data_IF_728630391198
#
_entry.id   IF_728630391198
#
_cell.length_a   1.000
_cell.length_b   1.000
_cell.length_c   1.000
_cell.angle_alpha   90.00
_cell.angle_beta   90.00
_cell.angle_gamma   90.00
#
_symmetry.space_group_name_H-M   'P 1'
#
loop_
_entity.id
_entity.type
_entity.pdbx_description
1 polymer ?
#
# COMPACT_ATOMS: atom_id res chain seq x y z
N UNK A 1 -25.55 13.45 13.19
CA UNK A 1 -24.97 13.53 12.26
C UNK A 1 -24.84 12.31 11.65
N UNK A 2 -24.87 12.04 10.24
CA UNK A 2 -24.82 11.15 9.07
C UNK A 2 -23.35 10.81 9.07
N UNK A 3 -22.64 9.80 9.23
CA UNK A 3 -21.52 9.77 8.90
C UNK A 3 -21.39 9.32 7.68
N UNK A 4 -20.63 10.27 7.25
CA UNK A 4 -20.41 9.85 5.35
C UNK A 4 -19.57 9.23 5.31
N UNK A 5 -19.33 8.44 3.75
CA UNK A 5 -18.57 7.63 3.44
C UNK A 5 -16.67 8.44 3.32
N UNK A 6 -16.90 9.37 2.55
CA UNK A 6 -15.60 10.30 2.71
C UNK A 6 -15.05 10.82 3.72
N UNK A 7 -15.93 10.58 4.74
CA UNK A 7 -14.79 10.98 5.92
C UNK A 7 -14.27 9.76 6.90
N UNK A 8 -14.80 8.82 6.40
CA UNK A 8 -14.13 7.48 6.90
C UNK A 8 -12.48 7.46 6.27
N UNK A 9 -13.37 7.96 4.69
CA UNK A 9 -11.96 7.08 4.18
C UNK A 9 -10.78 8.42 4.21
N UNK A 10 -11.09 9.39 4.46
CA UNK A 10 -10.20 10.88 4.82
C UNK A 10 -9.32 9.99 6.32
N UNK A 11 -10.16 9.55 7.37
CA UNK A 11 -9.74 9.48 8.19
C UNK A 11 -8.59 8.22 8.10
N UNK A 12 -8.85 7.31 7.50
CA UNK A 12 -7.97 6.11 6.88
C UNK A 12 -7.30 6.01 6.37
N UNK A 13 -7.09 7.47 5.35
CA UNK A 13 -5.89 8.10 4.84
C UNK A 13 -4.49 8.35 5.72
N UNK A 14 -4.99 9.13 6.80
CA UNK A 14 -4.41 9.65 8.15
C UNK A 14 -3.37 8.70 8.92
N UNK A 15 -4.21 7.25 8.69
CA UNK A 15 -3.29 6.14 9.40
C UNK A 15 -2.27 5.83 8.74
N UNK A 16 -0.98 5.92 8.68
CA UNK A 16 0.00 5.39 8.04
C UNK A 16 0.27 4.71 8.76
N UNK A 17 1.05 3.54 7.80
CA UNK A 17 2.23 2.57 8.43
C UNK A 17 2.93 3.34 8.53
N UNK A 18 4.11 2.70 9.95
CA UNK A 18 5.42 3.87 10.00
C UNK A 18 6.60 3.17 9.26
N UNK A 19 6.41 2.21 8.50
CA UNK A 19 7.42 1.73 7.90
C UNK A 19 6.53 1.04 6.68
N UNK A 20 6.15 1.32 5.13
CA UNK A 20 6.65 2.36 4.72
C UNK A 20 5.13 3.41 4.81
N UNK A 21 5.61 5.23 5.02
CA UNK A 21 5.30 5.88 5.06
C UNK A 21 3.57 6.36 4.24
N UNK A 22 3.00 5.06 3.79
CA UNK A 22 1.43 5.39 3.41
C UNK A 22 0.37 4.74 3.87
N UNK A 23 -0.76 5.22 3.56
CA UNK A 23 -1.89 5.44 4.17
C UNK A 23 -2.41 3.73 3.67
N UNK A 24 -3.54 2.97 4.61
CA UNK A 24 -3.64 1.95 4.72
C UNK A 24 -4.77 2.05 3.13
N UNK A 25 -4.78 2.98 2.51
CA UNK A 25 -5.85 3.03 1.00
C UNK A 25 -5.07 3.17 -0.25
N UNK A 26 -4.09 3.53 0.06
CA UNK A 26 -3.33 3.14 -0.90
C UNK A 26 -1.86 2.20 -1.17
N UNK A 27 -2.24 1.64 0.46
CA UNK A 27 -1.41 0.12 0.13
C UNK A 27 -2.35 -1.22 -0.26
N UNK A 28 -3.85 -0.38 -1.05
CA UNK A 28 -4.69 -1.52 -0.98
C UNK A 28 -5.41 -2.39 0.19
N UNK A 29 -5.31 -1.91 0.83
CA UNK A 29 -5.55 -2.67 2.60
C UNK A 29 -7.04 -2.48 3.10
N UNK A 30 -7.64 -1.76 2.30
CA UNK A 30 -9.43 -0.96 3.04
C UNK A 30 -9.90 -2.20 1.54
N UNK A 31 -10.75 -3.27 2.15
CA UNK A 31 -11.59 -4.11 1.33
C UNK A 31 -13.28 -3.32 1.21
N UNK A 32 -14.20 -2.97 1.89
CA UNK A 32 -15.06 -2.76 2.40
C UNK A 32 -15.36 -1.60 3.31
N UNK A 33 -16.19 -1.05 3.10
CA UNK A 33 -16.55 0.28 3.88
C UNK A 33 -18.01 0.52 3.72
N UNK A 34 -18.75 -0.51 5.52
CA UNK A 34 -20.11 -0.27 5.65
C UNK A 34 -20.82 0.37 6.07
N UNK A 35 -21.33 1.81 6.07
CA UNK A 35 -21.73 2.55 7.02
C UNK A 35 -23.70 2.44 7.29
N UNK A 36 -23.65 2.54 8.01
CA UNK A 36 -25.46 2.46 8.50
C UNK A 36 -25.60 2.93 9.71
N UNK A 37 -26.55 4.11 10.19
CA UNK A 37 -27.19 4.63 11.14
C UNK A 37 -25.66 4.68 12.26
N UNK A 38 -24.74 5.37 12.09
CA UNK A 38 -23.54 5.51 13.18
C UNK A 38 -22.68 4.16 13.18
N UNK A 39 -23.54 3.12 12.76
CA UNK A 39 -22.76 2.00 12.86
C UNK A 39 -21.43 1.55 11.81
N UNK A 40 -20.43 1.43 12.62
CA UNK A 40 -19.30 1.61 10.77
C UNK A 40 -18.73 -0.32 10.81
N UNK A 41 -18.55 -0.41 9.55
CA UNK A 41 -17.98 -1.93 9.14
C UNK A 41 -16.87 -1.51 8.48
N UNK A 42 -15.85 -1.85 8.80
CA UNK A 42 -14.72 -2.42 8.28
C UNK A 42 -13.53 -3.22 7.92
N UNK A 43 -13.37 -3.91 6.42
CA UNK A 43 -12.60 -5.14 6.08
C UNK A 43 -11.62 -4.60 5.57
N UNK A 44 -10.76 -5.29 6.55
CA UNK A 44 -8.87 -5.42 6.00
C UNK A 44 -8.71 -6.27 6.03
N UNK A 45 -7.74 -6.19 4.65
CA UNK A 45 -6.65 -7.35 4.35
C UNK A 45 -5.32 -6.81 5.02
N UNK A 46 -4.69 -7.14 5.99
CA UNK A 46 -3.80 -7.06 6.49
C UNK A 46 -2.19 -8.15 6.21
N UNK A 47 -2.56 -9.14 5.43
CA UNK A 47 -2.11 -10.58 5.34
C UNK A 47 -1.04 -10.68 5.18
N UNK A 48 0.19 -9.31 4.56
CA UNK A 48 1.76 -8.82 4.43
C UNK A 48 1.89 -8.50 6.03
N UNK A 49 1.76 -7.98 6.84
CA UNK A 49 1.96 -7.51 7.99
C UNK A 49 1.61 -8.76 9.25
N UNK A 50 2.74 -8.40 10.37
CA UNK A 50 3.11 -9.62 11.40
C UNK A 50 1.69 -8.82 12.34
N UNK A 51 1.39 -10.29 13.35
CA UNK A 51 0.76 -9.39 14.23
C UNK A 51 0.84 -8.65 15.34
N UNK A 52 1.99 -8.22 15.31
CA UNK A 52 2.15 -6.93 16.92
C UNK A 52 1.53 -5.56 15.32
N UNK A 53 2.01 -5.79 14.40
CA UNK A 53 1.43 -4.65 13.30
C UNK A 53 0.38 -4.60 13.08
N UNK A 54 -0.58 -5.96 12.65
CA UNK A 54 -1.70 -5.81 12.57
C UNK A 54 -2.86 -5.49 13.84
N UNK A 55 -1.88 -5.64 14.73
CA UNK A 55 -2.58 -5.02 16.56
C UNK A 55 -2.54 -3.36 16.46
N UNK A 56 -1.45 -3.17 16.58
CA UNK A 56 -0.97 -1.46 15.90
C UNK A 56 -1.85 -0.74 14.93
N UNK A 57 -1.99 -1.57 13.77
CA UNK A 57 -2.86 -1.12 12.76
C UNK A 57 -4.23 -0.92 13.14
N UNK A 58 -5.03 -1.94 13.72
CA UNK A 58 -6.50 -2.07 14.49
C UNK A 58 -6.50 -0.69 15.52
N UNK A 59 -5.74 -0.79 16.49
CA UNK A 59 -5.87 0.17 17.37
C UNK A 59 -6.13 1.44 16.26
N UNK A 60 -4.94 2.04 15.51
CA UNK A 60 -4.87 3.07 15.19
C UNK A 60 -6.40 3.59 14.10
N UNK A 61 -6.73 2.67 13.37
CA UNK A 61 -7.96 3.05 12.47
C UNK A 61 -9.15 2.91 13.64
N UNK A 62 -9.03 2.57 15.01
CA UNK A 62 -10.31 2.52 15.61
C UNK A 62 -10.07 3.92 16.31
N UNK A 63 -9.03 4.06 16.71
CA UNK A 63 -8.74 5.45 17.10
C UNK A 63 -9.48 6.36 16.28
N UNK A 64 -8.74 6.43 14.95
CA UNK A 64 -8.85 7.51 13.95
C UNK A 64 -10.65 7.28 13.82
N UNK A 65 -11.25 6.47 13.70
CA UNK A 65 -12.61 6.35 13.16
C UNK A 65 -13.71 6.41 14.05
N UNK A 66 -13.61 6.06 15.42
CA UNK A 66 -14.19 6.79 16.94
C UNK A 66 -14.12 7.99 16.83
N UNK A 67 -12.81 8.79 16.86
CA UNK A 67 -13.17 10.22 16.77
C UNK A 67 -13.92 11.40 15.98
N UNK A 68 -14.55 10.56 14.90
CA UNK A 68 -15.47 10.90 13.68
C UNK A 68 -17.08 11.00 14.61
N UNK A 69 -17.67 12.67 14.40
CA UNK A 69 -18.69 12.69 15.64
C UNK A 69 -19.70 11.93 14.65
N UNK A 70 -20.75 11.07 15.15
CA UNK A 70 -21.84 10.20 14.62
C UNK A 70 -21.20 8.69 14.45
N UNK A 71 -20.05 8.26 14.10
CA UNK A 71 -20.08 6.91 14.87
C UNK A 71 -20.22 6.33 16.56
N UNK A 72 -21.31 5.29 16.25
CA UNK A 72 -21.60 4.88 17.69
C UNK A 72 -21.19 3.21 18.11
N UNK A 73 -20.81 2.85 17.10
CA UNK A 73 -20.15 1.19 17.02
C UNK A 73 -18.99 1.20 15.87
N UNK A 74 -17.69 0.69 16.00
CA UNK A 74 -17.07 0.04 14.67
C UNK A 74 -16.96 -1.57 14.72
N UNK A 75 -17.18 -2.05 13.94
CA UNK A 75 -16.96 -3.37 13.68
C UNK A 75 -15.50 -3.73 12.92
N UNK A 76 -14.60 -4.24 13.57
CA UNK A 76 -13.15 -4.22 12.53
C UNK A 76 -13.00 -6.05 11.61
N UNK A 77 -13.29 -6.45 10.49
CA UNK A 77 -13.39 -7.88 9.94
C UNK A 77 -12.04 -7.11 9.28
N UNK A 78 -11.03 -8.96 9.68
CA UNK A 78 -9.89 -8.93 9.19
C UNK A 78 -10.55 -10.32 8.40
N UNK A 79 -9.72 -9.98 6.60
CA UNK A 79 -9.83 -11.25 5.69
C UNK A 79 -8.39 -11.33 5.58
N UNK A 80 -8.28 -13.16 5.25
CA UNK A 80 -6.56 -13.06 4.37
C UNK A 80 -7.46 -13.00 3.00
N UNK A 81 -6.11 -12.11 2.12
CA UNK A 81 -6.62 -12.35 0.83
C UNK A 81 -5.76 -12.87 0.17
N UNK A 82 -5.44 -13.41 -0.98
CA UNK A 82 -4.38 -13.91 -1.68
C UNK A 82 -3.48 -12.52 -2.34
N UNK A 83 -2.50 -13.02 -2.61
CA UNK A 83 -1.33 -11.02 -2.91
C UNK A 83 -2.16 -11.17 -4.33
N UNK A 84 -2.99 -11.92 -4.87
CA UNK A 84 -3.27 -11.75 -6.55
C UNK A 84 -4.76 -10.62 -6.38
N UNK A 85 -5.31 -10.82 -5.48
CA UNK A 85 -6.85 -9.79 -4.96
C UNK A 85 -5.89 -8.11 -4.75
N UNK A 86 -4.84 -8.13 -3.93
CA UNK A 86 -4.55 -7.01 -3.08
C UNK A 86 -3.44 -6.20 -4.39
N UNK A 87 -3.00 -6.98 -5.69
CA UNK A 87 -2.18 -6.40 -6.40
C UNK A 87 -3.22 -5.97 -7.48
N UNK A 88 -4.09 -4.63 -7.77
CA UNK A 88 -4.78 -4.40 -8.59
C UNK A 88 -3.72 -3.54 -9.43
N UNK A 89 -3.15 -3.68 -10.91
CA UNK A 89 -1.98 -2.65 -11.61
C UNK A 89 -3.49 -2.42 -12.41
N UNK A 90 -3.46 -1.66 -13.43
CA UNK A 90 -4.09 -0.77 -14.76
C UNK A 90 -3.38 -1.73 -15.83
N UNK A 91 -1.81 -1.19 -15.39
CA UNK A 91 -0.65 -1.94 -16.68
C UNK A 91 0.15 -2.11 -15.90
N UNK A 92 0.62 -3.02 -16.28
CA UNK A 92 2.11 -4.13 -16.38
C UNK A 92 3.75 -3.96 -17.99
N UNK A 93 4.22 -2.56 -17.31
CA UNK A 93 5.24 -3.24 -18.43
C UNK A 93 6.42 -4.00 -17.82
N UNK A 94 6.96 -5.02 -18.83
CA UNK A 94 7.88 -6.04 -19.05
C UNK A 94 8.84 -5.06 -19.27
N UNK A 95 10.13 -4.92 -18.56
CA UNK A 95 10.97 -4.45 -18.98
C UNK A 95 12.46 -5.78 -19.02
N UNK A 96 12.75 -6.27 -20.08
CA UNK A 96 13.62 -7.43 -20.36
C UNK A 96 14.68 -7.41 -20.85
N UNK A 97 16.33 -7.69 -20.94
CA UNK A 97 17.40 -7.61 -21.33
C UNK A 97 17.65 -9.17 -21.65
N UNK A 98 18.08 -9.68 -22.60
CA UNK A 98 18.86 -11.06 -22.93
C UNK A 98 20.76 -11.16 -22.71
N UNK A 99 20.96 -10.11 -22.18
CA UNK A 99 22.33 -9.22 -22.16
C UNK A 99 22.23 -8.70 -20.34
N UNK A 100 23.31 -8.61 -19.84
CA UNK A 100 23.95 -7.57 -18.67
C UNK A 100 24.72 -6.36 -19.82
N UNK A 101 24.21 -5.40 -18.84
CA UNK A 101 24.80 -3.88 -19.20
C UNK A 101 24.32 -3.04 -20.23
N UNK A 102 23.51 -3.77 -20.53
CA UNK A 102 22.43 -3.40 -22.06
C UNK A 102 21.32 -1.56 -21.11
N UNK A 103 21.47 -0.98 -19.97
CA UNK A 103 20.57 -0.68 -19.50
C UNK A 103 19.40 -0.51 -19.17
N UNK A 104 19.12 -1.98 -19.12
CA UNK A 104 17.60 -2.27 -18.51
C UNK A 104 17.29 -1.52 -17.41
N UNK A 105 17.81 -1.18 -16.02
CA UNK A 105 17.81 -0.83 -15.24
C UNK A 105 17.44 0.58 -15.47
N UNK A 106 18.39 1.36 -16.21
CA UNK A 106 18.54 2.74 -16.30
C UNK A 106 16.39 3.20 -17.70
N UNK A 107 16.83 2.42 -18.40
CA UNK A 107 15.10 2.55 -18.94
C UNK A 107 14.18 2.57 -18.20
N UNK A 108 14.04 1.13 -17.19
CA UNK A 108 12.88 1.68 -16.22
C UNK A 108 13.15 2.36 -15.34
N UNK A 109 14.08 2.83 -14.83
CA UNK A 109 14.28 4.23 -13.83
C UNK A 109 13.57 4.98 -14.57
N UNK A 110 14.34 5.93 -15.85
CA UNK A 110 13.65 7.23 -16.84
C UNK A 110 12.19 6.64 -16.77
N UNK A 111 11.62 6.01 -17.10
CA UNK A 111 10.32 5.23 -18.14
C UNK A 111 9.65 5.54 -16.57
N UNK A 112 9.76 4.87 -15.28
CA UNK A 112 9.06 5.35 -13.82
C UNK A 112 8.99 6.71 -13.66
N UNK A 113 10.22 7.16 -13.91
CA UNK A 113 10.15 9.46 -13.74
C UNK A 113 9.46 9.65 -14.42
N UNK A 114 9.58 9.43 -15.65
CA UNK A 114 8.28 9.98 -16.81
C UNK A 114 6.94 9.55 -16.75
N UNK A 115 6.26 8.25 -16.35
CA UNK A 115 5.24 8.33 -16.28
C UNK A 115 4.80 8.74 -14.60
N UNK A 116 5.44 8.95 -13.73
CA UNK A 116 4.69 9.35 -12.55
C UNK A 116 4.95 11.47 -12.87
N UNK A 117 5.49 11.97 -13.62
CA UNK A 117 5.39 13.19 -13.64
C UNK A 117 4.43 13.37 -15.22
N UNK A 118 3.45 12.23 -15.18
CA UNK A 118 2.48 12.39 -15.85
C UNK A 118 1.40 12.42 -14.92
N UNK A 119 1.64 12.04 -13.85
CA UNK A 119 0.44 11.87 -12.88
C UNK A 119 0.08 10.33 -12.45
N UNK A 120 0.85 9.65 -12.95
CA UNK A 120 0.43 8.24 -12.90
C UNK A 120 1.12 8.03 -11.15
N UNK A 121 0.56 6.40 -10.83
CA UNK A 121 0.98 5.62 -9.62
C UNK A 121 1.84 4.53 -10.13
N UNK A 122 3.38 4.29 -10.14
CA UNK A 122 3.84 3.82 -10.47
C UNK A 122 5.12 2.86 -9.37
N UNK A 123 5.16 1.92 -9.66
CA UNK A 123 5.69 0.80 -9.06
C UNK A 123 7.09 0.10 -9.65
N UNK A 124 8.00 -0.34 -9.03
CA UNK A 124 9.10 -0.94 -9.90
C UNK A 124 9.01 -2.20 -9.19
N UNK A 125 8.94 -3.70 -9.67
CA UNK A 125 9.21 -4.60 -9.32
C UNK A 125 10.61 -5.24 -9.90
N UNK A 126 12.14 -4.93 -9.23
CA UNK A 126 13.24 -5.37 -9.74
C UNK A 126 13.27 -6.76 -9.44
N UNK A 127 13.75 -7.63 -10.67
CA UNK A 127 13.65 -8.87 -10.22
C UNK A 127 14.87 -9.83 -10.66
N UNK A 128 16.03 -8.51 -10.64
CA UNK A 128 17.21 -8.61 -11.33
C UNK A 128 17.79 -8.97 -9.55
N UNK A 129 18.71 -10.44 -9.74
CA UNK A 129 19.33 -11.47 -8.64
C UNK A 129 21.01 -10.89 -8.50
N UNK A 130 21.03 -10.06 -9.40
CA UNK A 130 22.27 -9.79 -9.55
C UNK A 130 22.90 -8.86 -9.01
N UNK A 131 22.46 -7.65 -9.01
CA UNK A 131 22.71 -6.30 -8.38
C UNK A 131 21.53 -4.79 -7.75
N UNK A 132 22.15 -4.45 -6.87
CA UNK A 132 20.96 -3.28 -6.31
C UNK A 132 20.65 -2.02 -7.11
N UNK A 133 20.71 -2.45 -8.55
CA UNK A 133 20.61 -1.05 -9.66
C UNK A 133 19.63 -0.36 -9.30
N UNK A 134 18.45 -0.41 -9.07
CA UNK A 134 17.28 0.11 -8.81
C UNK A 134 17.47 1.10 -7.49
N UNK A 135 17.61 0.46 -6.75
CA UNK A 135 17.36 0.74 -5.13
C UNK A 135 18.92 1.74 -5.19
N UNK A 136 19.70 1.65 -5.72
CA UNK A 136 20.88 2.61 -5.69
C UNK A 136 20.29 3.83 -7.18
N UNK A 137 20.16 3.48 -8.03
CA UNK A 137 19.77 4.75 -8.74
C UNK A 137 18.60 5.83 -7.83
N UNK A 138 17.60 5.13 -7.30
CA UNK A 138 16.70 5.88 -6.68
C UNK A 138 16.96 6.50 -5.15
N UNK A 139 18.76 6.10 -4.93
CA UNK A 139 18.84 6.56 -3.82
C UNK A 139 18.36 5.91 -2.30
N UNK A 140 17.93 5.04 -2.41
CA UNK A 140 17.01 4.00 -1.35
C UNK A 140 18.02 3.53 -0.40
N UNK A 141 17.63 3.71 1.10
CA UNK A 141 18.47 2.85 1.98
C UNK A 141 18.12 1.82 2.53
N UNK A 142 16.68 1.63 2.92
CA UNK A 142 15.76 1.06 2.96
C UNK A 142 15.49 -0.40 2.78
N UNK A 143 14.87 -1.29 3.03
CA UNK A 143 14.50 -2.60 2.66
C UNK A 143 13.15 -2.56 2.75
N UNK A 144 12.84 -3.46 1.33
CA UNK A 144 11.59 -3.44 1.55
C UNK A 144 11.42 -5.14 2.34
N UNK A 145 9.85 -4.39 2.82
CA UNK A 145 9.51 -5.88 4.14
C UNK A 145 8.67 -6.63 3.61
N UNK A 146 8.11 -7.65 4.30
CA UNK A 146 7.02 -8.54 3.69
C UNK A 146 7.31 -9.90 4.33
N UNK A 147 6.17 -10.70 3.55
CA UNK A 147 6.26 -12.20 3.76
C UNK A 147 6.17 -13.39 2.86
N UNK A 148 5.67 -14.35 2.77
CA UNK A 148 5.21 -15.21 1.32
C UNK A 148 3.87 -14.44 1.18
N UNK A 149 3.10 -13.71 1.88
CA UNK A 149 2.03 -13.54 1.00
C UNK A 149 2.52 -11.98 0.18
N UNK A 150 3.17 -11.27 0.77
CA UNK A 150 3.51 -10.19 -0.46
C UNK A 150 4.81 -9.81 -0.02
N UNK A 151 5.03 -8.40 -0.44
CA UNK A 151 6.02 -7.27 -0.05
C UNK A 151 5.51 -5.78 -0.07
N UNK A 152 5.67 -5.40 0.95
CA UNK A 152 6.15 -4.09 1.28
C UNK A 152 7.05 -3.12 0.44
N UNK A 153 6.31 -2.47 -0.37
CA UNK A 153 7.17 -1.04 -1.45
C UNK A 153 7.91 0.26 -0.44
N UNK A 154 9.15 -0.13 -0.93
CA UNK A 154 9.81 1.25 -0.34
C UNK A 154 9.22 2.29 -1.23
N UNK A 155 9.40 3.32 -1.00
CA UNK A 155 8.79 4.77 -1.58
C UNK A 155 10.22 5.48 -2.06
N UNK A 156 10.19 5.39 -2.52
CA UNK A 156 11.33 6.62 -3.60
C UNK A 156 10.85 7.96 -3.72
N UNK A 157 12.19 8.94 -3.41
CA UNK A 157 11.60 10.49 -3.29
C UNK A 157 11.21 11.09 -4.91
#
# INVERSE_FOLDING_TARGET
MAVELKEIEAALDDVLLLEPKRSLTQLNMVRDIGVSEGRVKLTLALTVLSAAERERVQERVRAAVEAIPGVKELAIELVEQPPQELNQFDRVIAVMSGKGGVGKSLVTALLAIALTRQGYQVGILDADITGPSIPKMFGLKARPTGNENGILPVETR
#
